data_IF_334566887893
#
_entry.id   IF_334566887893
#
_cell.length_a   1.000
_cell.length_b   1.000
_cell.length_c   1.000
_cell.angle_alpha   90.00
_cell.angle_beta   90.00
_cell.angle_gamma   90.00
#
_symmetry.space_group_name_H-M   'P 1'
#
loop_
_entity.id
_entity.type
_entity.pdbx_description
1 polymer ?
#
# COMPACT_ATOMS: atom_id res chain seq x y z
N UNK A 1 -9.65 -11.77 -18.76
CA UNK A 1 -10.18 -12.22 -17.10
C UNK A 1 -10.77 -10.97 -16.02
N UNK A 2 -12.14 -12.08 -16.26
CA UNK A 2 -13.21 -11.44 -15.59
C UNK A 2 -12.76 -11.56 -14.24
N UNK A 3 -13.67 -10.61 -13.06
CA UNK A 3 -13.62 -10.67 -11.86
C UNK A 3 -14.25 -12.14 -11.12
N UNK A 4 -14.42 -13.03 -10.55
CA UNK A 4 -14.81 -14.35 -10.59
C UNK A 4 -15.68 -13.93 -9.08
N UNK A 5 -15.46 -13.62 -8.26
CA UNK A 5 -16.10 -13.23 -6.84
C UNK A 5 -15.02 -11.87 -6.37
N UNK A 6 -15.92 -11.11 -5.62
CA UNK A 6 -15.57 -9.80 -4.48
C UNK A 6 -16.50 -9.67 -3.73
N UNK A 7 -15.98 -9.01 -2.33
CA UNK A 7 -16.38 -8.93 -1.50
C UNK A 7 -15.14 -7.39 -0.76
N UNK A 8 -16.32 -6.71 -0.53
CA UNK A 8 -16.14 -5.58 0.47
C UNK A 8 -16.50 -4.85 2.17
N UNK A 9 -16.05 -4.90 2.81
CA UNK A 9 -16.62 -4.89 3.93
C UNK A 9 -16.11 -3.41 4.92
N UNK A 10 -17.06 -2.63 5.05
CA UNK A 10 -16.10 -1.61 6.20
C UNK A 10 -17.01 -1.33 7.57
N UNK A 11 -16.24 -1.27 8.27
CA UNK A 11 -16.25 -1.12 9.61
C UNK A 11 -15.58 0.35 10.08
N UNK A 12 -16.17 1.19 11.26
CA UNK A 12 -15.40 2.24 12.14
C UNK A 12 -15.11 1.23 12.83
N UNK A 13 -13.65 1.39 12.79
CA UNK A 13 -12.76 0.45 14.22
C UNK A 13 -12.02 1.94 14.76
N UNK A 14 -11.66 2.62 14.11
CA UNK A 14 -10.19 3.52 14.36
C UNK A 14 -11.54 5.06 14.83
N UNK A 15 -10.53 6.27 16.07
CA UNK A 15 -11.46 7.07 16.44
C UNK A 15 -10.58 7.82 14.73
N UNK A 16 -11.51 8.91 14.71
CA UNK A 16 -11.08 10.01 13.67
C UNK A 16 -10.04 10.97 13.77
N UNK A 17 -9.86 11.66 15.21
CA UNK A 17 -9.23 12.08 15.64
C UNK A 17 -7.70 12.44 16.45
N UNK A 18 -7.68 11.03 16.83
CA UNK A 18 -6.53 10.88 17.58
C UNK A 18 -6.11 9.06 17.57
N UNK A 19 -5.60 8.62 15.88
CA UNK A 19 -5.79 7.52 15.77
C UNK A 19 -4.71 6.34 16.03
N UNK A 20 -4.58 5.57 16.59
CA UNK A 20 -4.39 4.28 17.39
C UNK A 20 -5.76 3.43 17.53
N UNK A 21 -4.87 2.06 17.00
CA UNK A 21 -6.31 1.14 16.77
C UNK A 21 -6.83 1.21 18.08
N UNK A 22 -7.81 0.36 18.81
CA UNK A 22 -8.46 0.82 19.73
C UNK A 22 -8.07 -0.63 20.84
N UNK A 23 -7.12 -1.85 19.51
CA UNK A 23 -6.56 -3.12 20.23
C UNK A 23 -5.53 -2.51 20.95
N UNK A 24 -4.76 -1.40 20.48
CA UNK A 24 -3.11 -1.30 20.81
C UNK A 24 -3.47 -0.14 22.37
N UNK A 25 -4.46 1.08 22.44
CA UNK A 25 -5.17 1.38 23.27
C UNK A 25 -5.40 0.52 24.29
N UNK A 26 -6.07 -0.66 24.28
CA UNK A 26 -6.79 -1.63 25.42
C UNK A 26 -5.76 -2.20 25.96
N UNK A 27 -4.89 -2.46 25.25
CA UNK A 27 -3.45 -3.16 26.15
C UNK A 27 -2.67 -2.23 26.98
N UNK A 28 -3.08 -0.85 27.18
CA UNK A 28 -2.80 -0.23 28.47
C UNK A 28 -3.84 -0.08 29.35
N UNK A 29 -3.12 0.02 30.35
CA UNK A 29 -3.68 -0.51 31.84
C UNK A 29 -4.91 0.28 32.28
N UNK A 30 -4.95 1.62 30.88
CA UNK A 30 -6.62 1.93 31.29
C UNK A 30 -7.23 1.95 30.23
N UNK A 31 -7.89 0.91 29.89
CA UNK A 31 -9.10 0.37 28.67
C UNK A 31 -10.13 1.20 29.10
N UNK A 32 -9.84 2.07 27.93
CA UNK A 32 -11.58 3.27 28.11
C UNK A 32 -12.61 2.28 28.44
N UNK A 33 -13.54 2.58 28.90
CA UNK A 33 -14.97 2.14 29.36
C UNK A 33 -16.18 2.64 28.27
N UNK A 34 -15.78 4.05 27.76
CA UNK A 34 -16.94 4.62 27.07
C UNK A 34 -17.73 4.14 26.04
N UNK A 35 -19.31 4.22 25.68
CA UNK A 35 -20.13 3.43 24.59
C UNK A 35 -19.18 3.96 23.31
N UNK A 36 -18.59 4.80 22.98
CA UNK A 36 -18.03 4.64 22.03
C UNK A 36 -17.00 4.14 21.94
N UNK A 37 -15.72 3.49 22.48
CA UNK A 37 -14.89 2.20 22.87
C UNK A 37 -15.45 0.97 22.48
N UNK A 38 -16.90 1.07 23.58
CA UNK A 38 -17.54 -0.55 23.29
C UNK A 38 -17.97 -0.83 21.67
N UNK A 39 -18.52 0.34 21.89
CA UNK A 39 -19.05 0.06 19.50
C UNK A 39 -17.61 -0.39 18.78
N UNK A 40 -16.77 0.56 18.99
CA UNK A 40 -15.44 0.09 18.59
C UNK A 40 -14.64 -1.43 18.45
N UNK A 41 -14.85 -1.85 19.69
CA UNK A 41 -14.69 -3.15 19.94
C UNK A 41 -15.10 -4.27 19.49
N UNK A 42 -16.64 -3.57 19.41
CA UNK A 42 -17.49 -4.65 18.95
C UNK A 42 -17.48 -4.82 17.53
N UNK A 43 -17.71 -3.46 16.90
CA UNK A 43 -17.06 -3.30 15.36
C UNK A 43 -16.02 -4.31 14.51
N UNK A 44 -14.95 -4.51 15.40
CA UNK A 44 -13.42 -4.99 15.47
C UNK A 44 -14.21 -6.42 15.64
N UNK A 45 -14.51 -6.96 16.26
CA UNK A 45 -14.90 -7.94 16.53
C UNK A 45 -15.76 -8.95 15.52
N UNK A 46 -16.59 -7.88 14.94
CA UNK A 46 -17.75 -8.07 13.91
C UNK A 46 -16.63 -8.18 12.59
N UNK A 47 -16.24 -7.17 12.32
CA UNK A 47 -15.57 -7.83 10.94
C UNK A 47 -14.18 -8.68 10.69
N UNK A 48 -13.99 -9.33 12.35
CA UNK A 48 -12.86 -10.46 11.77
C UNK A 48 -13.61 -11.70 11.93
N UNK A 49 -15.26 -11.73 12.58
CA UNK A 49 -15.97 -12.83 12.38
C UNK A 49 -16.66 -12.67 10.73
N UNK A 50 -16.89 -11.58 9.89
CA UNK A 50 -16.97 -11.78 8.51
C UNK A 50 -16.11 -12.03 7.86
N UNK A 51 -15.27 -11.10 8.09
CA UNK A 51 -13.75 -12.12 7.59
C UNK A 51 -13.47 -13.66 7.37
N UNK A 52 -13.31 -14.23 8.48
CA UNK A 52 -13.79 -15.49 8.99
C UNK A 52 -14.66 -16.38 8.12
N UNK A 53 -15.87 -15.83 8.53
CA UNK A 53 -16.85 -16.74 7.81
C UNK A 53 -16.75 -16.37 5.82
N UNK A 54 -16.55 -15.42 5.61
CA UNK A 54 -15.98 -15.10 4.07
C UNK A 54 -15.07 -16.26 3.34
N UNK A 55 -13.91 -16.31 4.72
CA UNK A 55 -13.15 -17.78 4.13
C UNK A 55 -13.27 -18.74 3.99
N UNK A 56 -14.15 -19.55 5.14
CA UNK A 56 -14.69 -20.50 5.18
C UNK A 56 -15.47 -20.63 3.81
N UNK A 57 -16.26 -19.61 3.22
CA UNK A 57 -17.46 -19.85 2.53
C UNK A 57 -16.03 -19.33 1.11
N UNK A 58 -15.15 -19.37 0.71
CA UNK A 58 -14.09 -19.13 0.01
C UNK A 58 -13.30 -20.22 -0.28
N UNK A 59 -13.17 -21.37 0.86
CA UNK A 59 -12.46 -22.44 0.85
C UNK A 59 -12.01 -22.92 -0.55
N UNK A 60 -12.79 -23.67 -0.84
CA UNK A 60 -12.60 -24.03 -2.63
C UNK A 60 -11.85 -23.30 -3.65
N UNK A 61 -12.53 -22.22 -3.63
CA UNK A 61 -11.64 -21.36 -4.41
C UNK A 61 -10.51 -20.52 -3.94
N UNK A 62 -9.73 -20.93 -2.65
CA UNK A 62 -9.05 -20.66 -2.20
C UNK A 62 -7.49 -21.82 -2.21
N UNK A 63 -8.30 -22.88 -2.04
CA UNK A 63 -7.62 -24.36 -2.84
C UNK A 63 -6.87 -25.04 -3.55
N UNK A 64 -7.48 -23.93 -4.42
CA UNK A 64 -7.64 -24.30 -6.13
C UNK A 64 -6.73 -22.71 -7.15
N UNK A 65 -6.56 -21.41 -6.06
CA UNK A 65 -5.76 -20.60 -5.92
C UNK A 65 -3.98 -20.79 -6.24
N UNK A 66 -3.35 -20.91 -7.23
CA UNK A 66 -2.19 -20.92 -6.87
C UNK A 66 -1.14 -20.34 -6.28
N UNK A 67 -1.94 -18.81 -5.96
CA UNK A 67 -1.13 -17.65 -5.02
C UNK A 67 -2.29 -16.80 -4.48
N UNK A 68 -1.89 -16.23 -3.60
CA UNK A 68 -2.84 -16.00 -2.62
C UNK A 68 -2.21 -14.73 -2.19
N UNK A 69 -2.61 -13.24 -2.54
CA UNK A 69 -2.06 -12.25 -2.46
C UNK A 69 -2.49 -11.37 -0.94
N UNK A 70 -1.97 -10.75 -0.16
CA UNK A 70 -2.81 -10.38 0.74
C UNK A 70 -1.79 -9.19 1.58
N UNK A 71 -2.37 -8.23 1.44
CA UNK A 71 -2.30 -6.59 2.34
C UNK A 71 -2.88 -6.35 3.17
N UNK A 72 -2.39 -6.25 4.57
CA UNK A 72 -2.87 -6.27 5.73
C UNK A 72 -2.01 -5.27 6.59
N UNK A 73 -1.83 -4.47 7.39
CA UNK A 73 -1.17 -4.02 8.46
C UNK A 73 -0.97 -5.14 9.57
N UNK A 74 0.36 -5.61 9.75
CA UNK A 74 1.09 -6.39 10.81
C UNK A 74 0.19 -6.74 12.04
N UNK A 75 -0.38 -5.74 12.61
CA UNK A 75 -1.42 -6.09 13.48
C UNK A 75 -2.33 -6.41 13.52
N UNK A 76 -3.12 -6.40 12.37
CA UNK A 76 -3.97 -7.32 11.92
C UNK A 76 -4.61 -8.29 11.20
N UNK A 77 -2.85 -8.80 10.70
CA UNK A 77 -2.37 -10.01 10.33
C UNK A 77 -2.84 -11.08 10.48
N UNK A 78 -3.29 -11.26 11.78
CA UNK A 78 -3.40 -12.55 12.46
C UNK A 78 -4.77 -12.93 12.31
N UNK A 79 -5.93 -12.07 11.75
CA UNK A 79 -7.10 -12.38 11.68
C UNK A 79 -7.46 -13.31 10.72
N UNK A 80 -6.78 -13.20 9.62
CA UNK A 80 -6.31 -14.16 8.18
C UNK A 80 -6.36 -15.94 8.76
N UNK A 81 -5.24 -16.08 9.57
CA UNK A 81 -4.95 -17.10 10.13
C UNK A 81 -5.02 -17.89 10.91
N UNK A 82 -6.24 -17.53 11.54
CA UNK A 82 -6.76 -18.10 12.71
C UNK A 82 -7.86 -19.12 12.32
N UNK A 83 -8.25 -20.03 13.12
CA UNK A 83 -8.95 -21.04 12.83
C UNK A 83 -10.59 -21.06 12.74
N UNK A 84 -10.96 -21.23 12.13
CA UNK A 84 -12.72 -20.76 11.77
C UNK A 84 -13.58 -21.71 11.14
N UNK A 85 -14.60 -22.19 11.55
CA UNK A 85 -15.92 -22.85 11.14
C UNK A 85 -15.24 -23.75 10.08
N UNK A 86 -14.01 -24.77 10.03
CA UNK A 86 -13.58 -25.87 9.04
C UNK A 86 -12.80 -24.75 8.21
N UNK A 87 -12.14 -24.22 8.34
CA UNK A 87 -11.45 -23.60 6.59
C UNK A 87 -10.20 -22.87 7.98
N UNK A 88 -8.88 -23.34 7.78
CA UNK A 88 -7.87 -22.63 8.32
C UNK A 88 -6.97 -22.27 7.34
N UNK A 89 -6.81 -21.11 6.66
CA UNK A 89 -5.49 -20.46 5.99
C UNK A 89 -4.22 -20.53 6.71
N UNK A 90 -3.21 -21.40 6.52
CA UNK A 90 -1.78 -21.57 7.23
C UNK A 90 -1.11 -20.46 7.35
N UNK A 91 0.04 -19.94 8.21
CA UNK A 91 0.61 -18.72 7.78
C UNK A 91 1.84 -19.12 7.08
N UNK A 92 2.10 -20.03 6.96
CA UNK A 92 3.19 -20.46 6.57
C UNK A 92 2.80 -21.42 5.04
N UNK A 93 1.60 -21.02 4.32
CA UNK A 93 1.41 -21.81 2.98
C UNK A 93 2.26 -20.78 1.98
N UNK A 94 2.69 -21.30 1.46
CA UNK A 94 3.96 -20.70 0.21
C UNK A 94 3.39 -19.97 -0.71
N UNK A 95 1.60 -20.24 -1.04
CA UNK A 95 1.28 -19.44 -2.06
C UNK A 95 0.97 -18.16 -1.36
N UNK A 96 1.06 -17.56 -0.01
CA UNK A 96 1.25 -16.26 0.20
C UNK A 96 2.15 -15.85 0.00
N UNK A 97 1.71 -14.34 -1.05
CA UNK A 97 2.63 -13.31 -1.19
C UNK A 97 1.99 -12.52 -0.21
N UNK A 98 2.90 -11.40 -0.66
CA UNK A 98 2.72 -9.97 -0.07
C UNK A 98 2.49 -8.96 -1.45
N UNK A 99 1.94 -8.09 -1.67
CA UNK A 99 1.65 -7.05 -2.47
C UNK A 99 2.68 -6.17 -2.75
N UNK A 100 3.82 -6.34 -3.77
CA UNK A 100 5.10 -5.35 -3.97
C UNK A 100 4.94 -4.28 -4.17
N UNK A 101 4.14 -3.39 -3.62
CA UNK A 101 3.64 -2.23 -4.13
C UNK A 101 2.74 -1.54 -3.26
N UNK A 102 3.07 -0.13 -3.57
CA UNK A 102 1.51 0.58 -2.80
C UNK A 102 0.49 0.43 -2.92
N UNK A 103 -0.41 -0.15 -2.04
CA UNK A 103 -1.98 -0.22 -2.54
C UNK A 103 -2.89 0.75 -1.58
N UNK A 104 -3.92 0.97 -2.19
CA UNK A 104 -5.20 2.30 -1.75
C UNK A 104 -5.83 1.63 -0.50
N UNK A 105 -7.14 2.50 -0.35
CA UNK A 105 -8.27 1.92 0.50
C UNK A 105 -8.90 0.53 -0.18
N UNK A 106 -8.60 0.16 0.67
CA UNK A 106 -9.50 -1.70 0.03
C UNK A 106 -10.91 -1.35 -0.67
N UNK A 107 -10.87 -1.23 -1.64
CA UNK A 107 -12.01 -1.01 -2.96
C UNK A 107 -12.31 -2.15 -3.79
N UNK A 108 -13.24 -2.04 -4.54
CA UNK A 108 -13.55 -3.04 -5.51
C UNK A 108 -12.12 -2.70 -6.94
N UNK A 109 -12.40 -1.37 -7.26
CA UNK A 109 -11.13 -0.62 -7.86
C UNK A 109 -9.81 -0.90 -7.85
N UNK A 110 -9.94 -0.47 -6.62
CA UNK A 110 -8.00 -1.12 -6.00
C UNK A 110 -7.23 -2.44 -6.56
N UNK A 111 -8.87 -3.66 -5.76
CA UNK A 111 -8.70 -4.69 -6.39
C UNK A 111 -8.20 -4.75 -7.41
N UNK A 112 -9.26 -4.50 -8.33
CA UNK A 112 -8.52 -4.94 -9.97
C UNK A 112 -7.85 -3.76 -10.80
N UNK A 113 -7.35 -2.65 -10.00
CA UNK A 113 -6.62 -1.85 -9.92
C UNK A 113 -5.10 -2.68 -10.01
N UNK A 114 -4.81 -3.26 -8.59
CA UNK A 114 -3.48 -4.39 -8.21
C UNK A 114 -3.62 -4.97 -8.60
N UNK A 115 -4.98 -5.73 -9.56
CA UNK A 115 -4.45 -7.28 -10.05
C UNK A 115 -4.13 -6.74 -11.75
N UNK A 116 -4.31 -6.01 -11.85
CA UNK A 116 -3.81 -4.95 -13.93
C UNK A 116 -2.56 -5.46 -13.47
N UNK A 117 -2.07 -4.68 -12.21
CA UNK A 117 -0.68 -4.17 -12.58
C UNK A 117 0.31 -5.80 -11.73
N UNK A 118 -0.14 -6.49 -11.00
CA UNK A 118 0.58 -8.09 -10.98
C UNK A 118 0.65 -9.02 -12.29
N UNK A 119 -0.22 -8.86 -13.12
CA UNK A 119 -0.91 -9.63 -14.01
C UNK A 119 0.81 -8.85 -15.32
N UNK A 120 1.47 -7.39 -14.58
CA UNK A 120 1.80 -7.16 -16.10
C UNK A 120 3.65 -7.00 -16.01
N UNK A 121 4.36 -7.73 -16.70
CA UNK A 121 5.82 -8.25 -16.98
C UNK A 121 6.53 -6.70 -17.52
N UNK A 122 7.29 -5.95 -16.58
CA UNK A 122 7.53 -4.84 -17.01
C UNK A 122 9.47 -5.30 -17.01
N UNK A 123 9.80 -4.56 -18.10
CA UNK A 123 11.20 -4.83 -18.41
C UNK A 123 11.75 -3.19 -17.83
N UNK A 124 12.86 -3.69 -16.99
CA UNK A 124 13.64 -2.29 -15.97
C UNK A 124 15.04 -2.14 -16.87
N UNK A 125 15.65 -2.95 -17.97
CA UNK A 125 16.44 -2.76 -18.45
C UNK A 125 17.75 -3.58 -17.51
N UNK A 126 19.16 -2.71 -17.66
CA UNK A 126 20.16 -3.75 -16.22
C UNK A 126 20.04 -4.10 -14.84
N UNK A 127 20.75 -3.94 -14.48
CA UNK A 127 20.16 -4.54 -13.00
C UNK A 127 21.01 -3.04 -12.14
N UNK A 128 21.99 -2.91 -12.84
CA UNK A 128 22.43 -1.67 -12.21
C UNK A 128 21.24 -0.08 -12.50
N UNK A 129 21.12 -0.14 -13.85
CA UNK A 129 20.60 0.84 -13.98
C UNK A 129 19.15 1.11 -13.07
N UNK A 130 18.46 -0.41 -12.97
CA UNK A 130 17.26 -0.36 -12.47
C UNK A 130 17.58 0.07 -10.76
N UNK A 131 18.45 -0.35 -10.39
CA UNK A 131 18.75 0.10 -8.83
C UNK A 131 19.06 1.56 -8.40
N UNK A 132 20.12 2.13 -9.49
CA UNK A 132 19.79 3.38 -9.95
C UNK A 132 18.65 4.36 -9.22
N UNK A 133 17.42 3.72 -10.33
CA UNK A 133 16.91 4.93 -10.60
C UNK A 133 15.97 4.29 -9.24
N UNK A 134 15.49 3.19 -8.71
CA UNK A 134 15.03 3.04 -7.32
C UNK A 134 15.54 4.35 -6.21
N UNK A 135 16.82 4.08 -6.26
CA UNK A 135 17.32 4.98 -5.57
C UNK A 135 17.28 6.78 -5.44
N UNK A 136 17.05 6.71 -6.72
CA UNK A 136 16.83 8.02 -7.26
C UNK A 136 15.07 8.45 -6.82
N UNK A 137 13.98 7.58 -7.32
CA UNK A 137 13.27 7.52 -6.71
C UNK A 137 12.65 7.55 -5.58
N UNK A 138 13.71 6.74 -4.14
CA UNK A 138 13.57 7.38 -3.08
C UNK A 138 14.29 8.56 -2.62
N UNK A 139 15.12 8.70 -3.01
CA UNK A 139 15.16 10.34 -2.25
C UNK A 139 14.54 11.19 -3.00
N UNK A 140 14.09 10.93 -3.80
CA UNK A 140 12.83 12.01 -4.58
C UNK A 140 11.42 11.85 -3.48
N UNK A 141 11.34 11.37 -3.38
CA UNK A 141 10.13 10.29 -2.34
C UNK A 141 10.46 11.22 -0.76
N UNK A 142 12.05 10.98 -0.29
CA UNK A 142 11.89 11.36 1.21
C UNK A 142 11.75 13.16 0.63
N UNK A 143 12.75 13.69 -0.06
CA UNK A 143 12.48 15.43 -0.19
C UNK A 143 11.33 15.41 -0.36
N UNK A 144 10.07 15.37 -1.07
CA UNK A 144 8.75 15.27 -0.95
C UNK A 144 8.11 15.41 0.15
N UNK A 145 8.41 14.03 0.95
CA UNK A 145 8.03 13.96 2.30
C UNK A 145 8.13 15.13 3.15
N UNK A 146 9.63 15.53 2.81
CA UNK A 146 10.06 17.10 3.69
C UNK A 146 9.67 18.18 3.33
N UNK A 147 8.82 18.38 2.57
CA UNK A 147 8.79 19.68 1.95
C UNK A 147 7.14 19.65 2.53
N UNK A 148 5.80 18.50 2.24
CA UNK A 148 4.81 18.29 3.16
C UNK A 148 5.28 18.40 4.09
N UNK A 149 6.06 18.05 4.89
CA UNK A 149 6.47 18.25 6.79
C UNK A 149 6.30 20.09 6.78
N UNK A 150 7.28 20.20 6.04
CA UNK A 150 7.43 21.85 6.12
C UNK A 150 6.18 22.70 6.13
N UNK A 151 5.18 22.47 4.70
CA UNK A 151 4.41 22.97 4.63
C UNK A 151 3.40 22.40 5.61
N UNK A 152 2.84 21.65 6.22
CA UNK A 152 1.97 21.21 7.60
C UNK A 152 2.43 21.66 8.64
N UNK A 153 4.13 21.95 9.15
CA UNK A 153 4.50 22.59 10.18
C UNK A 153 4.51 24.47 10.47
N UNK A 154 3.35 25.24 9.07
CA UNK A 154 3.23 26.39 9.61
C UNK A 154 4.42 27.19 9.61
N UNK A 155 5.54 26.89 9.68
CA UNK A 155 6.75 27.88 10.03
C UNK A 155 7.36 28.40 8.58
N UNK A 156 6.66 29.63 8.58
CA UNK A 156 7.37 31.18 7.67
C UNK A 156 9.17 30.80 8.41
N UNK A 157 9.74 30.75 7.90
CA UNK A 157 11.02 31.43 7.54
C UNK A 157 11.44 32.43 6.70
N UNK A 158 12.26 33.46 6.92
CA UNK A 158 12.45 34.58 5.90
C UNK A 158 13.15 34.26 4.58
N UNK A 159 13.07 33.80 3.72
CA UNK A 159 13.81 33.81 2.79
C UNK A 159 15.33 34.41 2.68
N UNK A 160 16.34 33.77 2.91
CA UNK A 160 17.43 34.25 2.58
C UNK A 160 18.33 33.37 1.86
N UNK A 161 18.63 33.71 0.91
CA UNK A 161 19.83 33.31 -0.50
C UNK A 161 20.73 33.43 0.79
N UNK A 162 21.86 31.80 0.35
CA UNK A 162 23.02 31.37 0.16
C UNK A 162 23.21 30.67 -0.50
N UNK A 163 23.66 30.27 -1.95
CA UNK A 163 24.17 30.14 -2.46
C UNK A 163 26.08 29.34 -1.81
N UNK A 164 25.97 27.99 -2.33
CA UNK A 164 27.54 27.23 -1.96
C UNK A 164 26.84 25.72 -2.65
N UNK A 165 26.89 25.63 -4.13
CA UNK A 165 28.43 25.78 -5.04
C UNK A 165 29.17 24.33 -4.72
N UNK A 166 28.41 22.97 -4.89
CA UNK A 166 29.22 21.74 -5.20
C UNK A 166 29.44 21.66 -6.80
N UNK A 167 31.04 22.22 -7.45
CA UNK A 167 31.34 22.15 -8.87
C UNK A 167 32.09 20.52 -8.43
N UNK A 168 31.48 20.16 -9.31
CA UNK A 168 32.25 18.70 -10.08
C UNK A 168 32.01 18.27 -11.93
N UNK A 169 32.80 18.89 -12.30
CA UNK A 169 32.66 18.96 -13.74
C UNK A 169 33.13 18.04 -14.61
N UNK A 170 32.27 17.24 -14.70
CA UNK A 170 32.80 16.06 -15.68
C UNK A 170 32.16 16.13 -17.26
N UNK A 171 33.48 16.94 -17.47
CA UNK A 171 32.80 17.42 -19.66
C UNK A 171 32.49 16.09 -20.36
N UNK A 172 31.44 16.38 -21.02
CA UNK A 172 30.90 15.41 -21.86
C UNK A 172 29.90 16.19 -23.12
N UNK A 173 30.56 16.94 -24.21
CA UNK A 173 29.51 16.95 -25.41
C UNK A 173 28.83 16.46 -25.79
N UNK A 174 27.38 16.40 -25.98
CA UNK A 174 26.86 16.19 -27.13
C UNK A 174 26.04 16.74 -27.38
N UNK A 175 25.83 17.14 -28.60
CA UNK A 175 25.29 17.88 -29.92
C UNK A 175 23.50 17.51 -29.75
N UNK A 176 23.16 18.96 -30.03
CA UNK A 176 22.00 19.18 -29.80
C UNK A 176 21.33 18.99 -31.31
N UNK A 177 20.65 17.78 -31.42
CA UNK A 177 19.70 17.53 -32.14
C UNK A 177 18.32 17.84 -32.35
N UNK A 178 17.66 18.68 -32.90
CA UNK A 178 16.08 19.29 -32.35
C UNK A 178 15.15 17.51 -32.97
N UNK A 179 13.79 17.33 -32.69
CA UNK A 179 13.13 16.35 -32.75
C UNK A 179 12.51 16.68 -34.13
N UNK A 180 12.39 15.97 -35.20
CA UNK A 180 11.75 15.96 -36.56
C UNK A 180 10.18 15.67 -36.17
N UNK A 181 9.50 16.98 -36.77
CA UNK A 181 7.90 16.51 -36.85
C UNK A 181 7.48 15.74 -37.81
N UNK A 182 7.01 14.15 -37.53
CA UNK A 182 6.73 13.61 -38.02
C UNK A 182 4.88 13.65 -38.30
N UNK A 183 4.85 14.40 -40.32
CA UNK A 183 3.87 14.84 -40.80
C UNK A 183 2.70 13.35 -41.19
N UNK A 184 1.52 13.41 -40.83
CA UNK A 184 0.77 12.35 -41.57
C UNK A 184 1.09 12.35 -42.94
N UNK A 185 1.00 10.81 -43.41
CA UNK A 185 0.31 10.68 -44.24
C UNK A 185 -0.68 9.70 -44.31
N UNK A 186 -1.83 9.64 -45.09
CA UNK A 186 -2.74 8.75 -45.09
C UNK A 186 -2.61 8.26 -46.70
N UNK A 187 -2.43 6.87 -46.64
CA UNK A 187 -3.30 6.40 -47.52
C UNK A 187 -3.63 4.84 -46.97
#
# INVERSE_FOLDING_TARGET
NKLVVHKSFHRYVIRAKQGTSQSVSDARRSAAKSAGASVRRYNEKALKEEIQCLLANWSKLLEQSPLIFVRCPMSLRHVFFEETKNFKLRKDDERLRTIPFETRRPTVDELQRTWSRLKIIRSHGSVVNFNEEQERLKKLRKKQKRLFRRKMSGVNYPSSESLESDNDNATGEMNQQQPEVVMNISN
#
